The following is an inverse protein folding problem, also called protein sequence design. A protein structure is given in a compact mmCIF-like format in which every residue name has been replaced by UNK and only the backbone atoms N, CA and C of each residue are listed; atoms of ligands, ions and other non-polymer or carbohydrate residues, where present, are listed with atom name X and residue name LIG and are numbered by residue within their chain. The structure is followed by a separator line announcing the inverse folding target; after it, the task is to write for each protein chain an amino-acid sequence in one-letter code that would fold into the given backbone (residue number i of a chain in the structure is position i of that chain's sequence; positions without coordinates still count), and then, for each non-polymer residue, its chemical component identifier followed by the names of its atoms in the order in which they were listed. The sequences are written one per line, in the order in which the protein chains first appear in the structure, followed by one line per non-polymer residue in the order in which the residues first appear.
data_IF_179366420022
#
_entry.id   IF_179366420022
#
_cell.length_a   1.000
_cell.length_b   1.000
_cell.length_c   1.000
_cell.angle_alpha   90.00
_cell.angle_beta   90.00
_cell.angle_gamma   90.00
#
_symmetry.space_group_name_H-M   'P 1'
#
loop_
_entity.id
_entity.type
_entity.pdbx_description
1 polymer ?
#
# COMPACT_ATOMS: atom_id res chain seq x y z
N UNK A 1 3.50 -11.67 -3.96
CA UNK A 1 2.27 -11.44 -5.01
C UNK A 1 2.64 -10.78 -5.79
N UNK A 2 2.06 -10.81 -7.87
CA UNK A 2 3.00 -10.13 -8.55
C UNK A 2 1.59 -10.04 -9.35
N UNK A 3 0.60 -8.85 -9.50
CA UNK A 3 -0.15 -8.27 -10.20
C UNK A 3 0.25 -8.09 -11.43
N UNK A 4 -0.60 -8.23 -12.90
CA UNK A 4 -0.37 -8.13 -14.31
C UNK A 4 -0.87 -6.75 -13.73
N UNK A 5 -0.01 -5.66 -15.34
CA UNK A 5 0.06 -4.52 -15.43
C UNK A 5 -1.40 -4.19 -15.96
N UNK A 6 -2.40 -4.63 -16.10
CA UNK A 6 -3.14 -4.03 -17.09
C UNK A 6 -4.86 -4.68 -15.76
N UNK A 7 -4.45 -5.18 -14.52
CA UNK A 7 -5.61 -5.13 -13.01
C UNK A 7 -6.05 -3.68 -12.70
N UNK A 8 -7.39 -3.43 -13.30
CA UNK A 8 -7.89 -2.32 -13.07
C UNK A 8 -8.01 -2.09 -11.74
N UNK A 9 -8.45 -2.97 -10.65
CA UNK A 9 -9.68 -3.25 -10.00
C UNK A 9 -9.06 -4.15 -8.67
N UNK A 10 -9.00 -3.94 -7.40
CA UNK A 10 -8.95 -5.19 -6.17
C UNK A 10 -10.14 -5.05 -5.87
N UNK A 11 -11.03 -6.16 -5.97
CA UNK A 11 -12.65 -6.12 -5.19
C UNK A 11 -12.19 -5.84 -3.65
N UNK A 12 -13.44 -6.04 -2.98
CA UNK A 12 -13.91 -5.85 -1.66
C UNK A 12 -12.92 -7.46 -0.88
N UNK A 13 -12.06 -7.57 0.34
CA UNK A 13 -11.93 -8.38 0.74
C UNK A 13 -11.12 -9.24 -0.18
N UNK A 14 -10.63 -9.22 -1.40
CA UNK A 14 -9.87 -9.90 -2.14
C UNK A 14 -8.57 -10.43 -1.74
N UNK A 15 -7.86 -9.98 -0.68
CA UNK A 15 -6.34 -10.44 -0.44
C UNK A 15 -6.91 -10.22 1.47
N UNK A 16 -8.23 -10.57 1.72
CA UNK A 16 -8.46 -10.38 2.95
C UNK A 16 -7.85 -11.91 3.85
N UNK A 17 -7.21 -11.59 4.73
CA UNK A 17 -6.60 -12.67 5.91
C UNK A 17 -5.33 -13.10 5.23
N UNK A 18 -4.34 -13.05 3.93
CA UNK A 18 -3.84 -13.61 3.19
C UNK A 18 -2.32 -13.09 4.59
N UNK A 19 -2.49 -14.18 5.86
CA UNK A 19 -1.29 -13.83 6.64
C UNK A 19 0.15 -14.29 5.90
N UNK A 20 0.42 -14.48 5.28
CA UNK A 20 1.95 -15.19 4.34
C UNK A 20 2.52 -14.01 3.47
N UNK A 21 1.05 -13.00 3.38
CA UNK A 21 1.53 -12.26 2.32
C UNK A 21 2.40 -10.31 2.53
N UNK A 22 4.08 -10.84 2.24
CA UNK A 22 4.84 -9.94 3.02
C UNK A 22 5.02 -8.97 1.72
N UNK A 23 4.93 -9.29 0.36
CA UNK A 23 4.88 -8.05 -0.06
C UNK A 23 3.74 -8.54 -1.43
N UNK A 24 3.16 -7.68 -1.89
CA UNK A 24 2.73 -7.49 -3.26
C UNK A 24 3.24 -6.31 -4.10
N UNK A 25 2.92 -6.51 -4.83
CA UNK A 25 3.13 -5.35 -6.63
C UNK A 25 1.93 -5.52 -7.16
N UNK A 26 1.51 -3.80 -7.04
CA UNK A 26 -0.37 -3.72 -7.32
C UNK A 26 0.20 -3.26 -8.84
N UNK A 27 -0.55 -3.43 -9.84
CA UNK A 27 -0.87 -2.66 -11.21
C UNK A 27 -0.83 -1.62 -11.27
N UNK A 28 -0.19 -0.86 -12.27
CA UNK A 28 0.40 0.99 -12.62
C UNK A 28 -1.04 1.09 -13.14
N UNK A 29 -1.81 0.27 -13.16
CA UNK A 29 -3.36 0.85 -13.89
C UNK A 29 -4.51 0.48 -12.70
N UNK A 30 -4.04 -0.04 -11.46
CA UNK A 30 -4.87 0.18 -10.48
C UNK A 30 -5.67 1.34 -9.90
N UNK A 31 -7.17 1.14 -10.53
CA UNK A 31 -7.85 2.72 -10.15
C UNK A 31 -8.75 2.01 -9.18
N UNK A 32 -9.21 0.54 -8.37
CA UNK A 32 -10.15 0.47 -8.13
C UNK A 32 -9.68 -0.46 -6.86
N UNK A 33 -9.72 -0.04 -5.71
CA UNK A 33 -9.21 -1.28 -4.43
C UNK A 33 -10.56 -1.10 -3.22
N UNK A 34 -11.41 -2.07 -3.23
CA UNK A 34 -12.35 -2.32 -2.65
C UNK A 34 -12.17 -2.05 -0.78
N UNK A 35 -13.50 -2.41 0.00
CA UNK A 35 -13.09 -2.38 1.68
C UNK A 35 -12.52 -3.31 1.75
N UNK A 36 -11.63 -3.42 3.18
CA UNK A 36 -10.77 -4.49 3.80
C UNK A 36 -10.39 -5.32 2.53
N UNK A 37 -9.77 -5.02 1.61
CA UNK A 37 -9.17 -5.77 0.57
C UNK A 37 -7.67 -6.31 1.19
N UNK A 38 -7.25 -6.12 1.80
CA UNK A 38 -5.89 -6.48 2.59
C UNK A 38 -6.32 -6.42 4.08
N UNK A 39 -7.37 -7.04 4.69
CA UNK A 39 -7.92 -6.84 6.01
C UNK A 39 -7.18 -7.83 6.73
N UNK A 40 -6.62 -7.91 7.82
CA UNK A 40 -5.44 -8.90 8.34
C UNK A 40 -4.65 -9.48 7.65
N UNK A 41 -3.89 -8.99 6.61
CA UNK A 41 -2.86 -9.11 6.53
C UNK A 41 -1.69 -8.99 6.92
N UNK A 42 -1.45 -10.11 8.36
CA UNK A 42 -0.39 -9.96 9.35
C UNK A 42 1.08 -10.34 8.89
N UNK A 43 1.84 -10.28 7.87
CA UNK A 43 3.09 -10.46 7.18
C UNK A 43 3.15 -9.20 6.13
N UNK A 44 2.06 -8.40 6.15
CA UNK A 44 2.23 -7.48 4.70
C UNK A 44 3.20 -6.31 5.58
N UNK A 45 4.26 -6.06 5.28
CA UNK A 45 5.51 -4.74 5.85
C UNK A 45 4.62 -3.94 5.24
N UNK A 46 4.76 -3.55 3.74
CA UNK A 46 5.30 -2.77 3.03
C UNK A 46 4.03 -2.59 1.86
N UNK A 47 3.48 -1.77 1.30
CA UNK A 47 2.70 -1.51 0.13
C UNK A 47 3.03 0.11 -0.35
N UNK A 48 3.04 -0.43 -2.12
CA UNK A 48 3.30 1.30 -2.91
C UNK A 48 1.68 1.11 -3.64
N UNK A 49 1.12 2.25 -3.42
CA UNK A 49 -0.51 2.48 -4.02
C UNK A 49 0.13 3.38 -5.18
N UNK A 50 -0.63 2.41 -6.39
CA UNK A 50 -0.25 3.54 -8.05
C UNK A 50 -0.99 4.25 -8.01
N UNK A 51 -0.30 5.61 -8.94
CA UNK A 51 -0.73 7.13 -9.08
C UNK A 51 -2.23 7.49 -9.31
N UNK A 52 -2.69 6.16 -9.99
CA UNK A 52 -3.86 6.03 -10.78
C UNK A 52 -5.16 5.27 -10.20
N UNK A 53 -4.70 5.28 -8.54
CA UNK A 53 -5.99 4.35 -7.58
C UNK A 53 -7.00 5.79 -7.04
N UNK A 54 -8.15 5.81 -7.55
CA UNK A 54 -8.90 6.65 -7.53
C UNK A 54 -9.82 6.50 -6.44
N UNK A 55 -10.38 4.92 -6.27
CA UNK A 55 -10.82 4.79 -5.07
C UNK A 55 -10.08 3.93 -3.95
N UNK A 56 -9.67 4.01 -2.66
CA UNK A 56 -10.04 3.29 -1.59
C UNK A 56 -10.72 2.88 -1.03
N UNK A 57 -11.29 1.79 -0.56
CA UNK A 57 -12.19 1.35 0.26
C UNK A 57 -12.36 1.97 2.10
N UNK A 58 -13.03 1.40 2.50
CA UNK A 58 -12.85 1.79 3.66
C UNK A 58 -12.13 0.53 4.61
N UNK A 59 -11.18 0.72 5.60
CA UNK A 59 -11.03 -0.48 6.02
C UNK A 59 -9.69 -1.30 5.54
N UNK A 60 -9.39 -1.06 4.32
CA UNK A 60 -8.10 -1.48 3.66
C UNK A 60 -7.29 -2.68 4.51
N UNK A 61 -6.62 -1.93 5.41
CA UNK A 61 -5.78 -2.42 6.05
C UNK A 61 -6.35 -2.72 7.56
N UNK A 62 -6.97 -2.82 7.77
CA UNK A 62 -7.93 -3.33 9.13
C UNK A 62 -7.51 -4.61 9.60
N UNK A 63 -7.18 -4.24 10.86
CA UNK A 63 -6.28 -5.55 12.22
C UNK A 63 -4.89 -5.67 10.91
N UNK A 64 -4.49 -5.03 10.35
CA UNK A 64 -2.85 -4.90 9.85
C UNK A 64 -1.84 -5.29 10.85
N UNK A 65 -1.25 -6.15 11.56
CA UNK A 65 -0.37 -5.85 12.94
C UNK A 65 1.01 -5.52 12.52
N UNK A 66 1.53 -5.70 11.17
CA UNK A 66 2.55 -5.94 10.34
C UNK A 66 3.23 -4.83 9.43
N UNK A 67 1.94 -3.87 8.42
CA UNK A 67 2.10 -3.01 7.86
C UNK A 67 2.40 -1.74 8.62
N UNK A 68 4.49 -1.94 7.99
CA UNK A 68 4.18 -0.43 8.74
C UNK A 68 4.55 1.03 8.03
N UNK A 69 4.61 0.46 6.57
CA UNK A 69 4.61 1.46 5.82
C UNK A 69 4.04 1.54 4.40
N UNK A 70 3.39 2.77 4.05
CA UNK A 70 2.34 2.87 2.74
C UNK A 70 3.02 3.89 1.94
N UNK A 71 3.67 3.78 1.21
CA UNK A 71 3.62 4.87 -0.08
C UNK A 71 2.73 5.28 -0.78
N UNK A 72 2.73 6.56 -0.93
CA UNK A 72 1.42 7.08 -1.78
C UNK A 72 2.56 7.85 -3.01
N UNK A 73 2.22 7.63 -4.05
CA UNK A 73 2.67 7.96 -5.52
C UNK A 73 2.77 9.94 -5.01
N UNK A 74 3.79 10.62 -5.86
CA UNK A 74 3.70 11.84 -5.75
C UNK A 74 2.53 12.96 -6.23
N UNK A 75 1.49 12.53 -6.81
CA UNK A 75 0.53 13.05 -7.23
C UNK A 75 -1.11 12.33 -6.93
N UNK A 76 -1.14 11.51 -6.20
CA UNK A 76 -2.36 10.99 -5.37
C UNK A 76 -3.20 12.70 -5.31
N UNK A 77 -4.05 12.82 -6.12
CA UNK A 77 -5.23 13.74 -6.02
C UNK A 77 -5.94 12.84 -4.44
N UNK A 78 -5.78 13.39 -3.53
CA UNK A 78 -5.95 13.21 -2.06
C UNK A 78 -7.97 13.32 -2.19
N UNK A 79 -8.35 14.21 -2.71
CA UNK A 79 -9.89 14.76 -3.44
C UNK A 79 -9.96 13.25 -3.52
N UNK A 80 -9.28 12.36 -4.42
CA UNK A 80 -10.32 11.13 -5.13
C UNK A 80 -9.99 9.97 -3.98
N UNK A 81 -9.11 10.44 -3.05
CA UNK A 81 -9.55 9.02 -2.04
C UNK A 81 -10.25 9.37 -1.11
N UNK A 82 -11.59 8.54 -0.94
CA UNK A 82 -12.41 8.72 -0.81
C UNK A 82 -12.94 7.61 0.56
N UNK A 83 -12.34 6.43 0.88
CA UNK A 83 -12.41 5.77 2.05
C UNK A 83 -11.93 6.76 2.99
N UNK A 84 -12.87 6.34 4.26
CA UNK A 84 -12.96 6.39 5.61
C UNK A 84 -11.84 5.47 6.29
N UNK A 85 -10.69 6.02 7.03
CA UNK A 85 -10.07 5.58 7.97
C UNK A 85 -9.53 4.06 7.56
N UNK A 86 -8.65 4.43 6.62
CA UNK A 86 -7.99 3.63 5.58
C UNK A 86 -6.32 3.04 6.09
N UNK A 87 -6.43 3.74 7.61
CA UNK A 87 -5.06 3.64 8.22
C UNK A 87 -5.87 2.85 9.45
N UNK A 88 -7.15 2.79 10.11
CA UNK A 88 -7.77 2.57 11.44
C UNK A 88 -7.07 0.92 11.64
N UNK A 89 -6.55 0.90 13.11
CA UNK A 89 -5.70 -0.13 13.42
C UNK A 89 -4.53 -0.91 13.02
N UNK A 90 -3.40 -0.13 12.70
CA UNK A 90 -1.97 -0.67 12.52
C UNK A 90 -1.69 0.35 12.65
N UNK A 91 -0.15 -0.60 12.96
CA UNK A 91 0.76 0.03 13.81
C UNK A 91 1.85 0.99 12.90
N UNK A 92 0.72 1.80 12.44
CA UNK A 92 1.47 2.34 11.45
C UNK A 92 2.33 3.57 11.75
N UNK A 93 3.65 4.07 10.93
CA UNK A 93 4.16 5.71 10.93
C UNK A 93 3.93 5.95 9.58
N UNK A 94 3.18 7.31 9.57
CA UNK A 94 2.92 7.70 7.85
C UNK A 94 4.15 7.71 7.13
N UNK A 95 4.74 7.37 6.41
CA UNK A 95 6.02 8.35 5.10
C UNK A 95 4.79 8.93 4.39
N UNK A 96 4.78 10.23 4.38
CA UNK A 96 4.45 10.79 3.59
C UNK A 96 5.11 11.52 2.70
N UNK A 97 5.05 11.03 1.59
CA UNK A 97 5.49 11.94 -0.01
C UNK A 97 7.05 11.35 -0.36
N UNK A 98 7.20 10.80 -1.63
CA UNK A 98 8.37 11.11 -2.62
C UNK A 98 9.05 12.56 -2.94
N UNK A 99 7.97 13.50 -2.04
CA UNK A 99 8.71 15.07 -2.20
C UNK A 99 9.57 15.86 -1.28
N UNK A 100 10.16 14.69 -0.23
CA UNK A 100 11.07 15.20 0.61
C UNK A 100 10.75 15.55 2.12
N UNK A 101 9.97 14.63 2.87
CA UNK A 101 9.68 14.69 4.21
C UNK A 101 10.77 13.71 4.92
N UNK A 102 11.58 14.34 5.93
CA UNK A 102 12.64 13.73 6.55
C UNK A 102 12.11 12.59 7.37
N UNK A 103 11.91 11.47 7.46
CA UNK A 103 11.62 10.85 7.67
C UNK A 103 13.24 10.43 8.71
N UNK A 104 13.16 10.45 9.96
CA UNK A 104 14.37 10.12 10.77
C UNK A 104 15.13 8.48 10.76
N UNK A 105 16.58 8.15 9.77
CA UNK A 105 16.75 7.50 9.26
C UNK A 105 17.54 6.02 10.48
N UNK A 106 16.24 5.53 11.25
CA UNK A 106 17.05 4.30 12.01
C UNK A 106 16.46 3.47 11.74
N UNK A 107 15.31 3.03 11.44
CA UNK A 107 14.58 1.30 11.02
C UNK A 107 15.53 0.30 9.66
N UNK A 108 15.94 -0.32 10.26
CA UNK A 108 16.43 -1.51 8.76
C UNK A 108 15.24 -1.79 7.77
N UNK A 109 14.20 -2.29 8.46
CA UNK A 109 12.22 -2.05 7.87
C UNK A 109 12.40 -1.12 6.53
N UNK A 110 13.05 0.14 6.86
CA UNK A 110 12.83 1.20 6.02
C UNK A 110 14.02 1.17 4.95
N UNK A 111 14.80 0.41 4.90
CA UNK A 111 15.96 0.18 3.83
C UNK A 111 15.58 -0.90 2.98
N UNK A 112 14.77 -1.82 3.49
CA UNK A 112 14.23 -3.41 3.00
C UNK A 112 13.08 -2.43 2.10
N UNK A 113 12.20 -1.94 2.21
CA UNK A 113 11.09 -1.52 1.74
C UNK A 113 12.01 -0.47 0.79
N UNK A 114 13.06 0.31 0.96
CA UNK A 114 13.81 1.41 -0.12
C UNK A 114 14.41 0.16 -1.34
N UNK A 115 14.92 -0.77 -1.05
CA UNK A 115 15.09 -1.82 -1.68
C UNK A 115 14.30 -2.02 -2.43
N UNK A 116 13.51 -2.58 -1.92
CA UNK A 116 12.20 -3.16 -3.10
C UNK A 116 11.71 -1.93 -3.87
N UNK A 117 10.98 -0.90 -3.33
CA UNK A 117 10.71 0.12 -4.47
C UNK A 117 11.84 0.17 -5.43
N UNK A 118 12.98 0.30 -5.41
CA UNK A 118 14.04 0.33 -6.20
C UNK A 118 13.86 -0.33 -7.31
N UNK A 119 13.61 -1.77 -6.88
CA UNK A 119 13.34 -3.01 -7.97
C UNK A 119 11.89 -3.01 -8.32
N UNK A 120 10.95 -2.02 -7.71
CA UNK A 120 10.14 -2.49 -8.04
C UNK A 120 9.56 -0.93 -9.33
N UNK A 121 10.10 -0.18 -8.92
CA UNK A 121 10.39 1.11 -10.14
C UNK A 121 11.50 0.86 -11.23
N UNK A 122 12.53 0.87 -11.04
CA UNK A 122 13.54 0.32 -11.79
C UNK A 122 12.91 -1.36 -13.00
N UNK A 123 12.26 -1.99 -12.90
CA UNK A 123 11.35 -2.75 -13.74
C UNK A 123 10.55 -1.95 -15.40
N UNK A 124 11.18 -0.88 -15.44
CA UNK A 124 11.00 -0.66 -16.62
C UNK A 124 11.51 -0.79 -17.80
#
# INVERSE_FOLDING_TARGET
VTMGDNVKRIEEAAFAHCITLLYIRLSKALEFIGGYAFMGCTSLEALFLPSTAKYIGDGVFYCNRTLRFIILPHDIDRGKICGKDIISGTAMQQIAEASGVAVNYGDESVRRVKEWLIHQMDAA
#
